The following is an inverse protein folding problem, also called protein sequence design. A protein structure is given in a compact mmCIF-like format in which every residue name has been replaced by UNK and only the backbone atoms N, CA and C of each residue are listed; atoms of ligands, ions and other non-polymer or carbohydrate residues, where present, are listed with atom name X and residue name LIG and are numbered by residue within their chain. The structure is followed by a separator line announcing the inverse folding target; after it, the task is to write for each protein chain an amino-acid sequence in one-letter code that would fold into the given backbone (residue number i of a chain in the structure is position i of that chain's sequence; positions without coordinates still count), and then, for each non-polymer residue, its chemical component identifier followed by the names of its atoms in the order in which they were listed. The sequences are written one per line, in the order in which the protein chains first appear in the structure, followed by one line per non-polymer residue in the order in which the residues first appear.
data_IF_887800557653
#
_entry.id   IF_887800557653
#
_cell.length_a   1.000
_cell.length_b   1.000
_cell.length_c   1.000
_cell.angle_alpha   90.00
_cell.angle_beta   90.00
_cell.angle_gamma   90.00
#
_symmetry.space_group_name_H-M   'P 1'
#
loop_
_entity.id
_entity.type
_entity.pdbx_description
1 polymer ?
#
# COMPACT_ATOMS: atom_id res chain seq x y z
N UNK A 1 -22.00 -11.96 -5.81
CA UNK A 1 -20.75 -11.48 -4.81
C UNK A 1 -19.39 -12.04 -5.52
N UNK A 2 -18.37 -11.41 -6.00
CA UNK A 2 -17.43 -12.13 -6.82
C UNK A 2 -16.56 -13.06 -6.06
N UNK A 3 -16.36 -14.48 -6.73
CA UNK A 3 -15.53 -15.49 -6.37
C UNK A 3 -14.51 -14.88 -5.55
N UNK A 4 -14.29 -15.67 -4.43
CA UNK A 4 -12.57 -15.82 -3.94
C UNK A 4 -11.55 -15.45 -4.28
N UNK A 5 -11.52 -16.55 -5.72
CA UNK A 5 -10.28 -16.90 -6.28
C UNK A 5 -10.12 -15.24 -7.20
N UNK A 6 -10.86 -14.29 -7.42
CA UNK A 6 -10.76 -13.12 -8.02
C UNK A 6 -10.71 -11.95 -7.20
N UNK A 7 -11.05 -12.36 -5.90
CA UNK A 7 -10.49 -10.91 -4.64
C UNK A 7 -9.21 -10.00 -4.90
N UNK A 8 -8.60 -10.87 -4.96
CA UNK A 8 -6.96 -10.13 -4.92
C UNK A 8 -6.69 -9.50 -6.43
N UNK A 9 -7.01 -9.82 -7.50
CA UNK A 9 -6.81 -9.77 -8.86
C UNK A 9 -8.10 -8.19 -9.06
N UNK A 10 -9.08 -8.50 -8.45
CA UNK A 10 -10.32 -7.16 -8.57
C UNK A 10 -9.63 -6.41 -7.42
N UNK A 11 -9.15 -6.45 -6.55
CA UNK A 11 -8.50 -5.40 -5.45
C UNK A 11 -6.99 -4.98 -6.36
N UNK A 12 -6.64 -5.46 -7.51
CA UNK A 12 -4.85 -5.39 -7.57
C UNK A 12 -5.25 -4.28 -9.07
N UNK A 13 -6.23 -4.66 -10.17
CA UNK A 13 -7.06 -3.97 -11.12
C UNK A 13 -6.95 -2.70 -10.39
N UNK A 14 -7.58 -2.26 -9.82
CA UNK A 14 -8.44 -0.83 -9.01
C UNK A 14 -7.43 0.00 -8.93
N UNK A 15 -6.37 -0.78 -7.93
CA UNK A 15 -5.07 -0.16 -7.46
C UNK A 15 -4.25 0.45 -8.66
N UNK A 16 -3.90 -0.20 -8.91
CA UNK A 16 -3.12 -0.08 -10.31
C UNK A 16 -3.56 1.08 -11.38
N UNK A 17 -5.09 0.95 -11.91
CA UNK A 17 -5.45 2.03 -12.51
C UNK A 17 -5.49 3.41 -11.76
N UNK A 18 -6.14 3.29 -10.53
CA UNK A 18 -5.75 4.49 -9.69
C UNK A 18 -4.70 5.01 -9.48
N UNK A 19 -3.42 4.16 -9.69
CA UNK A 19 -2.12 4.48 -9.73
C UNK A 19 -1.50 4.88 -11.15
N UNK A 20 -2.44 4.36 -11.74
CA UNK A 20 -2.03 4.70 -13.40
C UNK A 20 -3.02 6.55 -13.81
N UNK A 21 -4.18 7.09 -12.85
CA UNK A 21 -4.27 7.82 -13.18
C UNK A 21 -4.13 8.68 -12.63
N UNK A 22 -3.40 8.70 -11.29
CA UNK A 22 -2.76 9.50 -10.73
C UNK A 22 -1.08 10.25 -11.01
N UNK A 23 -0.84 9.56 -11.96
CA UNK A 23 0.57 10.32 -12.72
C UNK A 23 0.32 11.12 -13.81
N UNK A 24 -1.03 10.85 -14.24
CA UNK A 24 -1.40 11.29 -15.29
C UNK A 24 -1.89 13.10 -15.30
N UNK A 25 -1.41 13.93 -16.24
CA UNK A 25 -1.91 15.36 -15.92
C UNK A 25 -1.11 16.46 -14.48
N UNK A 26 -0.60 15.47 -13.89
CA UNK A 26 0.07 16.17 -12.47
C UNK A 26 1.76 16.30 -12.64
N UNK A 27 2.28 17.59 -12.08
CA UNK A 27 3.74 17.51 -12.15
C UNK A 27 4.33 16.26 -11.09
N UNK A 28 3.83 15.79 -10.41
CA UNK A 28 4.34 15.04 -8.90
C UNK A 28 2.93 13.58 -9.03
N UNK A 29 3.00 12.63 -8.52
CA UNK A 29 2.07 11.59 -8.50
C UNK A 29 1.49 11.80 -7.03
N UNK A 30 -0.09 11.93 -7.59
CA UNK A 30 -0.92 12.00 -6.72
C UNK A 30 -0.96 10.99 -5.35
N UNK A 31 -1.66 11.08 -3.91
CA UNK A 31 -1.43 10.20 -3.27
C UNK A 31 -2.58 9.22 -3.26
N UNK A 32 -2.30 7.99 -3.79
CA UNK A 32 -3.48 7.15 -3.63
C UNK A 32 -4.05 6.65 -2.19
N UNK A 33 -5.57 6.72 -1.71
CA UNK A 33 -5.79 6.21 -0.79
C UNK A 33 -7.05 4.63 -0.89
N UNK A 34 -7.20 4.07 -0.48
CA UNK A 34 -7.88 2.64 -0.70
C UNK A 34 -9.35 3.17 -0.16
N UNK A 35 -10.06 3.05 -0.19
CA UNK A 35 -11.30 2.33 1.02
C UNK A 35 -11.53 0.85 1.43
N UNK A 36 -11.71 0.63 2.01
CA UNK A 36 -11.73 -0.92 2.46
C UNK A 36 -13.20 -0.88 3.78
N UNK A 37 -14.01 -1.78 2.95
CA UNK A 37 -15.42 -2.34 4.15
C UNK A 37 -14.76 -3.66 4.45
N UNK A 38 -14.98 -3.26 5.92
CA UNK A 38 -15.07 -5.08 6.64
C UNK A 38 -16.22 -6.01 6.68
N UNK A 39 -17.10 -5.40 5.98
CA UNK A 39 -18.35 -5.88 6.20
C UNK A 39 -19.19 -5.75 4.56
N UNK A 40 -19.12 -7.17 4.07
CA UNK A 40 -19.83 -7.18 2.48
C UNK A 40 -21.33 -6.95 2.53
N UNK A 41 -21.70 -6.70 3.21
CA UNK A 41 -23.09 -6.18 3.63
C UNK A 41 -24.09 -5.05 3.31
N UNK A 42 -24.05 -4.71 2.18
CA UNK A 42 -24.85 -3.67 2.05
C UNK A 42 -26.31 -4.07 2.20
N UNK A 43 -26.64 -3.54 3.71
CA UNK A 43 -28.16 -3.59 4.15
C UNK A 43 -28.33 -2.39 4.63
N UNK A 44 -29.42 -1.38 4.29
CA UNK A 44 -29.38 -0.44 5.47
C UNK A 44 -29.68 -0.58 6.96
N UNK A 45 -29.43 -1.53 7.60
CA UNK A 45 -29.55 -1.70 8.88
C UNK A 45 -28.50 -1.37 9.63
N UNK A 46 -28.23 -1.18 10.89
CA UNK A 46 -27.57 -1.59 11.61
C UNK A 46 -26.89 -2.93 12.05
N UNK A 47 -25.62 -2.87 12.50
CA UNK A 47 -25.27 -4.09 13.25
C UNK A 47 -26.05 -4.30 14.53
N UNK A 48 -26.52 -6.01 14.63
CA UNK A 48 -26.92 -6.05 16.18
C UNK A 48 -26.18 -6.20 16.94
N UNK A 49 -26.14 -6.32 18.20
CA UNK A 49 -24.92 -6.17 19.28
C UNK A 49 -24.39 -7.61 19.07
N UNK A 50 -24.67 -8.85 18.80
CA UNK A 50 -23.71 -9.65 18.29
C UNK A 50 -22.98 -9.69 17.40
N UNK A 51 -23.87 -9.27 16.34
CA UNK A 51 -22.63 -8.69 15.48
C UNK A 51 -21.88 -7.60 15.81
N UNK A 52 -21.96 -6.62 16.45
CA UNK A 52 -20.87 -5.53 17.18
C UNK A 52 -19.96 -6.21 17.74
N UNK A 53 -19.94 -7.53 18.50
CA UNK A 53 -19.37 -8.28 19.78
C UNK A 53 -18.25 -9.24 18.35
N UNK A 54 -18.50 -9.73 17.09
CA UNK A 54 -17.75 -10.54 16.49
C UNK A 54 -17.30 -9.37 15.82
N UNK A 55 -17.67 -8.46 15.31
CA UNK A 55 -16.73 -7.27 14.99
C UNK A 55 -15.16 -6.87 15.69
N UNK A 56 -15.99 -7.06 16.79
CA UNK A 56 -14.87 -6.03 18.37
C UNK A 56 -13.75 -7.22 17.84
N UNK A 57 -13.96 -8.85 18.54
CA UNK A 57 -13.14 -9.75 18.27
C UNK A 57 -12.33 -9.90 17.03
N UNK A 58 -12.68 -9.71 16.21
CA UNK A 58 -12.31 -9.75 14.70
C UNK A 58 -11.25 -8.26 14.63
N UNK A 59 -11.47 -7.50 15.12
CA UNK A 59 -10.69 -6.25 15.03
C UNK A 59 -9.44 -6.57 16.01
N UNK A 60 -9.61 -7.27 17.78
CA UNK A 60 -8.51 -6.96 18.03
C UNK A 60 -8.00 -8.48 17.82
N UNK A 61 -8.30 -9.64 17.61
CA UNK A 61 -7.86 -10.94 17.41
C UNK A 61 -7.07 -11.27 16.21
N UNK A 62 -7.57 -10.43 15.02
CA UNK A 62 -7.25 -10.43 13.33
C UNK A 62 -6.77 -9.43 12.71
N UNK A 63 -7.53 -8.36 12.55
CA UNK A 63 -7.58 -7.18 11.83
C UNK A 63 -6.15 -6.24 12.48
N UNK A 64 -6.83 -5.84 13.46
CA UNK A 64 -5.78 -4.76 14.57
C UNK A 64 -4.29 -5.32 13.91
N UNK A 65 -3.65 -6.54 14.67
CA UNK A 65 -2.85 -6.93 14.47
C UNK A 65 -1.66 -7.34 13.23
N UNK A 66 -2.75 -7.15 12.31
CA UNK A 66 -2.46 -7.44 10.63
C UNK A 66 -2.37 -5.82 9.99
N UNK A 67 -3.25 -4.96 10.45
CA UNK A 67 -3.03 -4.00 9.99
C UNK A 67 -1.57 -3.35 10.75
N UNK A 68 -1.13 -2.96 12.14
CA UNK A 68 0.30 -2.86 12.83
C UNK A 68 1.07 -3.84 12.02
N UNK A 69 1.16 -4.75 11.29
CA UNK A 69 2.20 -5.80 10.72
C UNK A 69 2.32 -4.75 9.32
N UNK A 70 1.60 -4.85 8.53
CA UNK A 70 1.34 -3.77 7.43
C UNK A 70 1.90 -2.90 7.32
N UNK A 71 1.69 -1.84 8.54
CA UNK A 71 2.03 -0.42 8.68
C UNK A 71 3.62 -0.76 8.97
N UNK A 72 3.95 -1.31 10.31
CA UNK A 72 5.34 -1.39 9.90
C UNK A 72 6.45 -1.78 9.15
N UNK A 73 6.09 -2.83 8.76
CA UNK A 73 6.37 -3.32 7.27
C UNK A 73 6.65 -2.20 6.57
N UNK A 74 5.54 -1.12 6.08
CA UNK A 74 6.21 -0.30 5.29
C UNK A 74 6.76 0.77 5.74
N UNK A 75 6.94 1.09 7.10
CA UNK A 75 7.51 1.70 7.96
C UNK A 75 8.76 1.74 7.51
N UNK A 76 9.30 0.54 8.08
CA UNK A 76 10.76 -0.22 8.39
C UNK A 76 11.53 -0.35 6.81
N UNK A 77 10.68 -0.98 5.24
CA UNK A 77 11.39 -0.81 4.30
C UNK A 77 11.31 -0.19 3.82
N UNK A 78 10.35 1.40 4.29
CA UNK A 78 11.12 2.92 3.91
C UNK A 78 12.11 3.27 4.37
N UNK A 79 12.63 2.99 5.61
CA UNK A 79 13.66 3.81 6.65
C UNK A 79 14.76 2.72 5.93
N UNK A 80 14.61 1.38 5.69
CA UNK A 80 16.05 0.61 5.58
C UNK A 80 16.22 0.55 4.34
N UNK A 81 15.87 0.27 2.98
CA UNK A 81 15.95 0.66 1.90
C UNK A 81 15.52 1.43 0.77
N UNK A 82 14.60 2.20 1.51
CA UNK A 82 14.46 3.80 0.50
C UNK A 82 15.10 4.94 1.58
N UNK A 83 15.88 5.01 2.45
CA UNK A 83 16.34 5.84 3.11
C UNK A 83 15.44 6.86 4.00
N UNK A 84 14.26 6.29 3.81
CA UNK A 84 13.56 7.15 4.47
C UNK A 84 12.72 8.28 3.38
N UNK A 85 12.79 8.25 2.25
CA UNK A 85 12.96 9.16 1.05
C UNK A 85 11.75 8.48 0.12
N UNK A 86 11.23 7.07 0.20
CA UNK A 86 10.69 6.75 -0.70
C UNK A 86 9.88 5.83 0.15
N UNK A 87 8.40 4.87 -1.13
CA UNK A 87 7.89 3.88 -0.45
C UNK A 87 8.45 2.53 -0.58
N UNK A 88 8.31 1.82 -0.47
CA UNK A 88 8.34 0.08 -0.94
C UNK A 88 7.26 -0.03 -1.61
N UNK A 89 7.27 -0.66 -3.34
CA UNK A 89 6.77 -0.67 -3.85
C UNK A 89 7.02 -2.25 -4.43
N UNK A 90 6.03 -3.06 -5.21
CA UNK A 90 6.11 -4.05 -5.94
C UNK A 90 6.27 -4.08 -7.39
N UNK A 91 7.17 -4.66 -8.24
CA UNK A 91 7.11 -4.18 -9.57
C UNK A 91 6.90 -5.37 -10.81
N UNK A 92 6.08 -6.51 -9.76
CA UNK A 92 6.10 -7.51 -11.00
C UNK A 92 4.54 -8.00 -11.25
N UNK A 93 3.95 -7.53 -11.91
CA UNK A 93 2.48 -7.75 -11.91
C UNK A 93 2.15 -9.60 -12.21
N UNK A 94 2.71 -10.38 -12.36
CA UNK A 94 3.17 -12.10 -12.77
C UNK A 94 2.83 -12.45 -11.38
N UNK A 95 3.20 -11.82 -10.69
CA UNK A 95 2.96 -12.63 -8.79
C UNK A 95 1.74 -12.00 -8.00
N UNK A 96 0.97 -12.88 -8.16
CA UNK A 96 -0.41 -12.49 -7.22
C UNK A 96 -0.22 -12.46 -5.37
N UNK A 97 0.96 -12.91 -5.56
CA UNK A 97 0.99 -13.47 -3.53
C UNK A 97 2.14 -12.97 -3.17
N UNK A 98 2.51 -11.64 -3.24
CA UNK A 98 3.61 -10.78 -2.07
C UNK A 98 2.96 -9.75 -1.41
N UNK A 99 3.24 -9.79 -0.54
CA UNK A 99 2.62 -8.85 0.63
C UNK A 99 4.19 -8.46 1.31
N UNK A 100 3.99 -6.68 1.53
CA UNK A 100 4.75 -6.24 2.69
C UNK A 100 4.58 -6.69 3.91
N UNK A 101 4.76 -7.91 4.49
CA UNK A 101 4.91 -8.02 5.92
C UNK A 101 6.04 -8.03 6.84
N UNK A 102 6.21 -8.14 7.92
CA UNK A 102 6.99 -8.78 9.26
C UNK A 102 7.32 -9.78 9.69
N UNK A 103 8.36 -10.66 9.21
CA UNK A 103 8.29 -11.84 9.94
C UNK A 103 7.71 -11.95 11.53
N UNK A 104 7.33 -13.13 12.21
CA UNK A 104 6.73 -13.14 13.50
C UNK A 104 8.37 -12.86 14.00
N UNK A 105 9.11 -12.51 13.85
CA UNK A 105 10.21 -12.08 15.24
C UNK A 105 10.78 -10.92 15.01
N UNK A 106 9.69 -10.17 13.74
CA UNK A 106 9.87 -8.61 13.42
C UNK A 106 10.75 -8.36 12.76
N UNK A 107 11.53 -9.40 11.88
CA UNK A 107 12.71 -9.17 10.76
C UNK A 107 11.80 -8.74 9.69
N UNK A 108 12.66 -8.54 8.57
CA UNK A 108 12.31 -7.95 7.68
C UNK A 108 11.66 -9.32 6.70
N UNK A 109 10.57 -9.29 6.06
CA UNK A 109 10.33 -10.29 5.43
C UNK A 109 11.18 -10.75 3.80
N UNK A 110 10.58 -11.08 3.12
CA UNK A 110 11.36 -11.01 1.76
C UNK A 110 10.46 -10.05 0.87
N UNK A 111 11.20 -8.90 1.34
CA UNK A 111 11.17 -7.42 0.36
C UNK A 111 12.67 -7.49 -0.63
N UNK A 112 13.35 -8.32 -0.97
CA UNK A 112 14.35 -8.35 -2.22
C UNK A 112 13.43 -8.32 -3.73
N UNK A 113 12.02 -8.56 -3.72
CA UNK A 113 10.99 -8.31 -4.47
C UNK A 113 10.47 -7.22 -4.51
N UNK A 114 10.82 -5.73 -3.69
CA UNK A 114 10.02 -4.69 -3.66
C UNK A 114 11.47 -3.38 -4.41
N UNK A 115 10.44 -2.87 -4.84
CA UNK A 115 11.92 -1.40 -5.12
C UNK A 115 11.65 -0.57 -4.84
N UNK A 116 11.91 0.53 -4.34
CA UNK A 116 11.57 1.86 -3.72
C UNK A 116 10.79 2.92 -5.08
N UNK A 117 9.66 3.32 -4.60
CA UNK A 117 9.39 4.77 -5.42
C UNK A 117 9.45 5.47 -4.58
N UNK A 118 10.37 6.62 -4.92
CA UNK A 118 10.65 8.04 -4.36
C UNK A 118 9.86 8.65 -4.06
N UNK A 119 9.48 9.86 -2.76
CA UNK A 119 9.10 11.02 -2.93
C UNK A 119 9.39 12.05 -3.91
N UNK A 120 8.86 13.33 -3.46
CA UNK A 120 8.86 14.34 -4.07
C UNK A 120 10.61 14.92 -3.82
N UNK A 121 11.60 15.23 -4.59
CA UNK A 121 12.61 15.90 -4.00
C UNK A 121 13.28 14.56 -4.31
N UNK A 122 13.47 13.15 -4.24
CA UNK A 122 14.27 12.25 -4.35
C UNK A 122 14.25 11.34 -5.82
N UNK A 123 15.11 10.44 -5.72
CA UNK A 123 16.07 9.73 -6.98
C UNK A 123 16.71 8.72 -6.54
N UNK A 124 17.44 7.97 -7.78
CA UNK A 124 17.72 6.46 -7.56
C UNK A 124 17.17 6.05 -7.22
N UNK A 125 17.70 4.71 -7.16
CA UNK A 125 17.33 3.07 -6.75
C UNK A 125 17.04 2.60 -5.61
N UNK A 126 17.60 3.81 -3.85
CA UNK A 126 17.13 3.71 -2.73
C UNK A 126 16.89 4.80 -2.55
N UNK A 127 16.33 6.02 -3.38
CA UNK A 127 15.87 7.72 -2.51
C UNK A 127 17.24 7.90 -2.20
N UNK A 128 18.67 7.84 -2.37
CA UNK A 128 19.48 8.44 -1.86
C UNK A 128 19.69 10.07 -2.46
N UNK A 129 19.19 10.09 -3.43
CA UNK A 129 19.75 11.26 -4.27
C UNK A 129 18.90 12.17 -4.52
N UNK A 130 19.13 14.00 -3.94
CA UNK A 130 17.91 14.63 -4.45
C UNK A 130 17.98 15.09 -5.44
N UNK A 131 16.47 15.20 -6.06
CA UNK A 131 16.13 15.78 -7.70
C UNK A 131 16.89 17.59 -7.80
N UNK A 132 17.64 17.80 -8.75
CA UNK A 132 17.98 19.12 -9.05
C UNK A 132 16.74 19.35 -8.80
N UNK A 133 16.40 20.37 -8.59
CA UNK A 133 15.71 21.58 -8.89
C UNK A 133 15.50 22.05 -10.63
N UNK A 134 14.41 21.78 -11.40
CA UNK A 134 14.44 22.29 -12.24
C UNK A 134 14.34 24.00 -12.01
N UNK A 135 15.22 24.30 -13.20
CA UNK A 135 15.19 25.91 -12.92
C UNK A 135 13.59 26.50 -14.01
N UNK A 136 13.07 27.71 -13.63
CA UNK A 136 12.25 28.14 -14.16
C UNK A 136 12.63 27.89 -15.71
N UNK A 137 13.34 28.43 -16.36
CA UNK A 137 13.73 28.71 -17.95
C UNK A 137 13.86 27.20 -18.45
N UNK A 138 13.46 26.30 -18.23
CA UNK A 138 13.33 24.67 -18.95
C UNK A 138 12.34 24.19 -18.89
N UNK A 139 10.94 24.73 -18.38
CA UNK A 139 9.26 24.93 -18.38
C UNK A 139 9.52 25.13 -19.64
N UNK A 140 8.52 23.98 -21.09
CA UNK A 140 8.04 23.98 -21.97
C UNK A 140 6.75 25.31 -22.58
#
# INVERSE_FOLDING_TARGET
MLPPAHHQAFVRYRLEEAFRVAIAGHPHPLPVLAYARLTHRSSGRFLSLEECWHLHDYLLGTLGPYVINVTRAAVACSHQRCHGHGRCAWQNPGQLEVFLHLQPDGSPGAWESFSCRCYHGWAGPTCQEPRPELRPEEAP
#
